data_IF_119376923677
#
_entry.id   IF_119376923677
#
_cell.length_a   1.000
_cell.length_b   1.000
_cell.length_c   1.000
_cell.angle_alpha   90.00
_cell.angle_beta   90.00
_cell.angle_gamma   90.00
#
_symmetry.space_group_name_H-M   'P 1'
#
loop_
_entity.id
_entity.type
_entity.pdbx_description
1 polymer ?
#
# COMPACT_ATOMS: atom_id res chain seq x y z
N UNK A 1 -0.38 15.10 -19.30
CA UNK A 1 0.61 15.84 -18.14
C UNK A 1 1.75 16.92 -19.06
N UNK A 2 2.55 15.75 -19.95
CA UNK A 2 3.18 16.72 -20.45
C UNK A 2 3.11 18.00 -21.82
N UNK A 3 1.86 17.68 -22.42
CA UNK A 3 1.28 18.43 -23.40
C UNK A 3 0.46 20.02 -22.58
N UNK A 4 -0.02 20.06 -21.61
CA UNK A 4 -0.63 20.84 -20.82
C UNK A 4 0.04 22.39 -20.95
N UNK A 5 -0.20 23.50 -21.76
CA UNK A 5 0.52 24.93 -22.03
C UNK A 5 0.36 25.38 -20.69
N UNK A 6 -0.35 25.28 -19.85
CA UNK A 6 -0.70 25.90 -18.04
C UNK A 6 0.45 25.16 -17.34
N UNK A 7 0.82 24.12 -17.89
CA UNK A 7 1.46 23.03 -16.27
C UNK A 7 3.17 23.05 -16.72
N UNK A 8 3.41 23.18 -17.99
CA UNK A 8 4.36 23.53 -18.77
C UNK A 8 4.83 25.04 -18.83
N UNK A 9 4.51 25.77 -18.71
CA UNK A 9 4.97 27.36 -18.18
C UNK A 9 5.45 27.16 -16.82
N UNK A 10 4.58 26.21 -15.79
CA UNK A 10 5.42 26.69 -14.38
C UNK A 10 6.39 25.61 -14.45
N UNK A 11 6.71 24.69 -15.55
CA UNK A 11 7.58 23.98 -15.30
C UNK A 11 9.23 24.52 -15.85
N UNK A 12 8.53 25.82 -16.77
CA UNK A 12 9.45 26.45 -17.39
C UNK A 12 9.81 27.58 -16.54
N UNK A 13 8.95 28.63 -16.25
CA UNK A 13 9.42 29.92 -15.60
C UNK A 13 9.06 30.03 -13.59
N UNK A 14 8.76 29.14 -13.39
CA UNK A 14 8.38 28.68 -12.16
C UNK A 14 9.80 29.15 -11.49
N UNK A 15 10.19 30.15 -10.02
CA UNK A 15 10.99 30.39 -9.29
C UNK A 15 10.69 29.55 -7.56
N UNK A 16 11.48 29.53 -6.89
CA UNK A 16 11.02 29.45 -5.46
C UNK A 16 10.35 27.94 -5.21
N UNK A 17 10.53 27.08 -5.72
CA UNK A 17 9.81 26.02 -5.87
C UNK A 17 10.13 25.48 -4.73
N UNK A 18 9.25 24.81 -3.42
CA UNK A 18 9.45 24.05 -2.82
C UNK A 18 8.11 23.81 -1.65
N UNK A 19 8.28 22.56 -0.98
CA UNK A 19 7.26 22.19 0.22
C UNK A 19 6.91 23.28 1.13
N UNK A 20 5.18 23.33 0.54
CA UNK A 20 4.73 24.58 2.23
C UNK A 20 4.18 23.97 3.46
N UNK A 21 3.44 22.69 3.10
CA UNK A 21 3.38 21.98 3.99
C UNK A 21 3.65 20.71 3.93
N UNK A 22 3.99 19.71 4.94
CA UNK A 22 2.69 18.09 5.64
C UNK A 22 2.80 18.03 6.25
N UNK A 23 0.99 17.23 6.00
CA UNK A 23 0.61 17.28 7.25
C UNK A 23 -0.27 15.80 7.34
N UNK A 24 0.35 14.63 7.70
CA UNK A 24 0.59 13.51 7.54
C UNK A 24 0.93 13.00 5.67
N UNK A 25 -0.28 12.61 5.10
CA UNK A 25 0.00 12.84 3.63
C UNK A 25 -1.02 13.29 2.93
N UNK A 26 -0.94 14.79 3.47
CA UNK A 26 -1.91 15.43 2.81
C UNK A 26 -0.13 16.62 2.75
N UNK A 27 0.13 16.90 1.09
CA UNK A 27 1.32 17.28 1.27
C UNK A 27 0.97 19.18 -0.06
N UNK A 28 0.97 19.98 0.56
CA UNK A 28 1.37 21.22 -0.62
C UNK A 28 2.72 21.53 -1.04
N UNK A 29 2.73 21.63 -1.98
CA UNK A 29 3.92 22.47 -2.86
C UNK A 29 3.51 23.83 -3.40
N UNK A 30 4.72 24.65 -3.52
CA UNK A 30 4.08 25.72 -4.08
C UNK A 30 5.80 27.00 -4.55
N UNK A 31 5.37 27.05 -5.83
CA UNK A 31 6.26 27.88 -6.69
C UNK A 31 5.97 29.50 -6.85
N UNK A 32 6.79 30.40 -7.15
CA UNK A 32 6.47 32.10 -7.73
C UNK A 32 6.18 32.14 -9.50
N UNK A 33 5.51 32.70 -9.82
CA UNK A 33 5.39 32.91 -11.13
C UNK A 33 5.98 34.81 -10.93
N UNK A 34 7.34 34.63 -11.32
CA UNK A 34 8.22 35.88 -11.77
C UNK A 34 7.36 36.94 -12.46
N UNK A 35 6.59 36.74 -13.18
CA UNK A 35 6.35 37.61 -13.99
C UNK A 35 5.04 38.63 -13.90
N UNK A 36 4.05 37.99 -12.60
CA UNK A 36 2.66 38.06 -12.11
C UNK A 36 3.48 38.51 -10.44
N UNK A 37 3.90 38.11 -9.57
CA UNK A 37 4.02 37.55 -8.53
C UNK A 37 2.93 36.46 -7.85
N UNK A 38 1.69 35.56 -9.06
CA UNK A 38 1.06 34.68 -8.68
C UNK A 38 1.83 33.72 -7.76
N UNK A 39 1.07 32.86 -7.20
CA UNK A 39 1.48 31.69 -6.57
C UNK A 39 0.84 30.49 -7.83
N UNK A 40 1.86 29.25 -7.96
CA UNK A 40 1.05 28.07 -7.99
C UNK A 40 1.30 27.32 -6.72
N UNK A 41 0.13 26.26 -6.95
CA UNK A 41 0.36 25.76 -5.71
C UNK A 41 -0.23 24.37 -5.93
N UNK A 42 0.09 23.34 -6.01
CA UNK A 42 0.07 21.83 -6.01
C UNK A 42 -0.41 21.22 -4.57
N UNK A 43 -1.62 20.49 -4.64
CA UNK A 43 -2.65 20.28 -3.18
C UNK A 43 -2.54 18.47 -3.43
N UNK A 44 -1.13 17.57 -2.78
CA UNK A 44 -1.53 16.50 -2.76
C UNK A 44 -2.62 15.55 -1.55
N UNK A 45 -3.00 14.55 -2.32
CA UNK A 45 -3.91 13.68 -1.16
C UNK A 45 -3.24 11.98 -1.23
N UNK A 46 -1.93 12.00 -1.12
CA UNK A 46 -1.17 10.83 -0.82
C UNK A 46 -1.25 9.83 0.15
N UNK A 47 -2.77 9.89 1.07
CA UNK A 47 -3.11 8.58 1.69
C UNK A 47 -3.19 7.56 1.20
N UNK A 48 -2.76 6.42 1.94
CA UNK A 48 -3.62 4.77 1.45
C UNK A 48 -3.95 4.44 2.40
N UNK A 49 -4.73 2.88 1.77
CA UNK A 49 -5.51 2.03 2.97
C UNK A 49 -4.34 1.32 3.53
N UNK A 50 -4.36 1.63 4.65
CA UNK A 50 -3.14 1.58 5.77
C UNK A 50 -3.26 -0.65 5.78
N UNK A 51 -2.29 -1.34 6.46
CA UNK A 51 -2.17 -2.97 7.32
C UNK A 51 -2.73 -2.56 8.42
N UNK A 52 -3.68 -3.48 8.63
CA UNK A 52 -3.94 -4.03 9.51
C UNK A 52 -2.54 -4.61 10.96
N UNK A 53 -2.55 -3.91 12.33
CA UNK A 53 -1.61 -4.44 12.72
C UNK A 53 -1.64 -5.40 13.20
N UNK A 54 -0.44 -6.15 13.60
CA UNK A 54 -0.10 -7.70 13.79
C UNK A 54 -0.74 -8.43 15.15
N UNK A 55 -0.82 -7.38 15.93
CA UNK A 55 -2.30 -7.68 16.58
C UNK A 55 -3.38 -7.38 16.60
N UNK A 56 -4.13 -7.69 15.23
CA UNK A 56 -5.22 -7.99 14.60
C UNK A 56 -5.38 -9.20 13.96
N UNK A 57 -3.87 -9.88 13.65
CA UNK A 57 -4.01 -11.22 13.12
C UNK A 57 -4.43 -12.57 13.87
N UNK A 58 -5.33 -13.13 13.22
CA UNK A 58 -6.00 -14.35 14.04
C UNK A 58 -4.22 -15.21 14.66
N UNK A 59 -3.35 -15.13 13.85
CA UNK A 59 -2.16 -15.83 14.38
C UNK A 59 -0.91 -14.96 13.37
N UNK A 60 0.08 -14.92 14.26
CA UNK A 60 1.38 -14.50 13.64
C UNK A 60 2.45 -15.80 13.64
N UNK A 61 3.59 -15.48 13.10
CA UNK A 61 4.56 -16.69 13.22
C UNK A 61 5.75 -15.83 14.29
N UNK A 62 6.41 -16.59 14.79
CA UNK A 62 7.63 -16.19 14.96
C UNK A 62 8.40 -15.59 13.42
N UNK A 63 9.41 -14.48 13.74
CA UNK A 63 10.44 -13.96 12.82
C UNK A 63 10.95 -15.25 11.70
N UNK A 64 10.80 -15.73 10.75
CA UNK A 64 11.18 -16.64 9.75
C UNK A 64 12.56 -15.55 9.01
N UNK A 65 13.73 -16.53 8.96
CA UNK A 65 15.14 -16.21 8.82
C UNK A 65 16.17 -17.72 8.24
N UNK A 66 17.04 -17.31 8.22
CA UNK A 66 18.19 -17.97 8.11
C UNK A 66 18.46 -18.79 9.08
N UNK A 67 18.11 -18.92 10.40
CA UNK A 67 18.06 -18.99 12.09
C UNK A 67 17.24 -20.12 11.82
N UNK A 68 16.16 -19.68 12.18
CA UNK A 68 14.37 -19.99 12.38
C UNK A 68 14.14 -19.94 10.74
N UNK A 69 14.29 -21.45 10.19
CA UNK A 69 13.95 -21.03 8.64
C UNK A 69 12.45 -21.78 8.26
N UNK A 70 11.76 -21.69 9.48
CA UNK A 70 10.34 -22.71 9.24
C UNK A 70 9.87 -22.89 10.98
N UNK A 71 8.54 -22.33 10.13
CA UNK A 71 7.79 -22.23 11.78
C UNK A 71 6.09 -23.00 11.61
N UNK A 72 5.91 -23.98 12.20
CA UNK A 72 4.77 -24.91 12.32
C UNK A 72 3.17 -24.03 12.44
N UNK A 73 1.90 -23.49 11.52
CA UNK A 73 1.13 -22.59 11.90
C UNK A 73 -0.02 -23.53 12.41
N UNK A 74 -0.95 -23.12 13.61
CA UNK A 74 -2.34 -24.01 13.28
C UNK A 74 -3.26 -22.86 14.46
N UNK A 75 -4.34 -22.19 13.51
CA UNK A 75 -4.97 -21.03 13.54
C UNK A 75 -6.89 -21.09 13.53
N UNK A 76 -7.63 -20.99 14.96
CA UNK A 76 -8.67 -21.00 14.74
C UNK A 76 -9.47 -20.59 13.82
N UNK A 77 -10.11 -20.71 12.87
CA UNK A 77 -10.81 -20.06 12.12
C UNK A 77 -12.74 -20.12 12.10
N UNK A 78 -13.13 -20.02 13.26
CA UNK A 78 -14.32 -20.88 13.60
C UNK A 78 -15.23 -19.83 13.14
N UNK A 79 -16.22 -19.61 12.31
CA UNK A 79 -17.50 -18.41 11.71
C UNK A 79 -16.55 -17.47 10.37
N UNK A 80 -15.04 -17.71 10.64
CA UNK A 80 -15.01 -17.11 9.06
C UNK A 80 -15.44 -17.03 7.16
N UNK A 81 -15.66 -16.36 7.33
CA UNK A 81 -16.01 -16.32 5.49
C UNK A 81 -14.69 -16.81 4.88
N UNK A 82 -13.52 -15.60 5.09
CA UNK A 82 -12.49 -15.19 4.58
C UNK A 82 -11.03 -15.58 5.11
N UNK A 83 -10.25 -16.32 4.34
CA UNK A 83 -8.94 -16.18 4.95
C UNK A 83 -8.06 -15.39 4.20
N UNK A 84 -6.93 -14.98 4.70
CA UNK A 84 -5.91 -13.79 4.07
C UNK A 84 -4.72 -14.64 5.04
N UNK A 85 -3.64 -14.82 3.55
CA UNK A 85 -2.69 -15.23 3.66
C UNK A 85 -1.28 -14.46 3.83
N UNK A 86 -0.58 -13.55 4.89
CA UNK A 86 -0.30 -12.41 4.57
C UNK A 86 1.41 -13.11 4.84
N UNK A 87 2.59 -13.05 4.19
CA UNK A 87 3.59 -12.16 4.40
C UNK A 87 4.02 -10.85 4.85
N UNK A 88 4.55 -10.74 6.12
CA UNK A 88 5.18 -9.24 6.00
C UNK A 88 6.69 -9.30 6.31
N UNK A 89 7.41 -8.62 5.49
CA UNK A 89 9.00 -8.56 5.49
C UNK A 89 9.41 -7.59 6.91
N UNK A 90 10.80 -8.24 7.05
CA UNK A 90 11.82 -7.83 8.40
C UNK A 90 12.23 -6.23 7.90
N UNK A 91 13.23 -5.83 8.80
CA UNK A 91 13.74 -4.74 8.89
C UNK A 91 15.23 -5.01 7.86
N UNK A 92 15.52 -6.08 7.37
CA UNK A 92 16.49 -6.48 6.35
C UNK A 92 16.45 -6.07 5.16
N UNK A 93 15.52 -5.56 4.73
CA UNK A 93 14.89 -4.90 3.43
C UNK A 93 14.17 -5.56 2.75
N UNK A 94 14.23 -5.82 1.26
CA UNK A 94 12.89 -6.80 0.36
C UNK A 94 13.47 -7.53 -0.16
N UNK A 95 15.39 -8.02 0.12
CA UNK A 95 15.87 -8.77 -0.93
C UNK A 95 15.50 -10.21 -0.70
N UNK A 96 15.22 -11.06 -1.71
CA UNK A 96 15.50 -12.19 -1.24
C UNK A 96 14.34 -12.85 -0.13
N UNK A 97 12.44 -12.18 0.19
CA UNK A 97 11.83 -12.78 1.16
C UNK A 97 10.96 -14.01 0.44
N UNK A 98 12.01 -14.62 0.12
CA UNK A 98 10.99 -16.08 -0.94
C UNK A 98 10.73 -16.47 0.27
N UNK A 99 9.30 -17.09 0.45
CA UNK A 99 8.47 -17.38 1.14
C UNK A 99 7.31 -18.24 1.03
N UNK A 100 7.97 -19.31 1.70
CA UNK A 100 6.56 -20.68 0.85
C UNK A 100 5.69 -20.88 2.36
N UNK A 101 4.09 -21.03 2.07
CA UNK A 101 3.00 -21.74 2.53
C UNK A 101 2.84 -23.11 2.65
N UNK A 102 3.79 -23.75 3.24
CA UNK A 102 3.95 -25.57 3.26
C UNK A 102 2.93 -26.54 3.51
N UNK A 103 2.09 -27.19 2.64
CA UNK A 103 0.93 -28.05 2.87
C UNK A 103 0.11 -27.61 3.72
N UNK A 104 -0.58 -26.18 3.11
CA UNK A 104 -1.84 -25.83 3.57
C UNK A 104 -2.98 -26.52 3.67
N UNK A 105 -3.87 -26.47 4.34
CA UNK A 105 -4.66 -26.92 4.97
C UNK A 105 -5.96 -26.41 5.62
N UNK A 106 -7.42 -26.28 5.17
CA UNK A 106 -8.19 -26.47 6.36
C UNK A 106 -8.89 -28.00 7.07
N UNK A 107 -9.11 -27.69 8.07
CA UNK A 107 -9.90 -28.62 8.67
C UNK A 107 -11.05 -28.75 9.75
N UNK A 108 -11.80 -29.70 9.75
CA UNK A 108 -13.58 -29.61 10.25
C UNK A 108 -13.19 -30.10 11.79
N UNK A 109 -13.92 -30.00 12.73
CA UNK A 109 -13.67 -30.40 13.56
C UNK A 109 -14.02 -32.11 13.67
N UNK A 110 -14.50 -32.56 12.78
CA UNK A 110 -14.86 -33.58 12.49
C UNK A 110 -13.55 -34.12 11.95
N UNK A 111 -12.43 -33.69 11.77
CA UNK A 111 -11.12 -34.03 11.60
C UNK A 111 -10.85 -34.12 9.32
N UNK A 112 -11.86 -33.52 8.92
CA UNK A 112 -11.72 -33.30 7.51
C UNK A 112 -10.80 -32.58 7.03
N UNK A 113 -10.12 -32.87 6.02
CA UNK A 113 -9.04 -32.02 5.76
C UNK A 113 -9.45 -31.23 4.57
N UNK A 114 -8.89 -30.37 3.94
CA UNK A 114 -9.01 -29.60 2.40
C UNK A 114 -7.83 -29.20 1.98
N UNK A 115 -7.27 -29.13 1.35
CA UNK A 115 -5.99 -28.61 0.78
C UNK A 115 -6.37 -27.14 0.17
N UNK A 116 -5.56 -26.24 0.62
CA UNK A 116 -6.20 -24.92 0.58
C UNK A 116 -5.77 -24.64 -0.96
N UNK A 117 -4.94 -24.96 -1.52
CA UNK A 117 -3.99 -25.03 -2.77
C UNK A 117 -5.27 -25.58 -4.36
N UNK A 118 -6.16 -26.64 -3.61
CA UNK A 118 -7.15 -27.08 -4.75
C UNK A 118 -8.51 -25.67 -4.48
N UNK A 119 -7.99 -24.20 -4.00
CA UNK A 119 -8.78 -23.69 -3.88
C UNK A 119 -8.58 -22.50 -4.72
N UNK A 120 -9.51 -22.04 -5.87
CA UNK A 120 -8.84 -20.83 -6.15
C UNK A 120 -8.99 -19.15 -5.29
N UNK A 121 -8.01 -18.56 -4.99
CA UNK A 121 -7.78 -17.29 -4.18
C UNK A 121 -8.54 -16.40 -5.44
N UNK A 122 -9.35 -15.50 -4.55
CA UNK A 122 -10.12 -14.39 -5.12
C UNK A 122 -8.79 -13.30 -5.26
N UNK A 123 -7.92 -13.19 -4.74
CA UNK A 123 -6.74 -12.22 -5.08
C UNK A 123 -5.26 -12.35 -4.40
N UNK A 124 -4.36 -12.49 -4.83
CA UNK A 124 -3.36 -12.88 -4.58
C UNK A 124 -1.45 -11.99 -5.21
N UNK A 125 -1.21 -10.91 -4.02
CA UNK A 125 0.01 -10.75 -4.58
C UNK A 125 1.47 -11.14 -3.90
N UNK A 126 2.65 -9.90 -4.77
CA UNK A 126 3.92 -10.74 -3.90
C UNK A 126 4.55 -9.52 -4.58
N UNK A 127 5.84 -9.42 -3.57
CA UNK A 127 6.37 -7.89 -3.21
C UNK A 127 7.54 -8.11 -4.97
N UNK A 128 7.76 -9.22 -5.26
CA UNK A 128 8.09 -9.80 -6.41
C UNK A 128 7.80 -11.09 -6.92
N UNK A 129 7.90 -11.07 -8.04
CA UNK A 129 6.85 -12.11 -8.84
C UNK A 129 5.54 -12.25 -8.92
N UNK A 130 5.31 -13.55 -8.88
CA UNK A 130 3.90 -13.32 -8.49
C UNK A 130 3.61 -15.01 -7.54
N UNK A 131 2.30 -14.85 -6.35
CA UNK A 131 2.20 -16.30 -6.09
C UNK A 131 1.87 -17.27 -6.76
N UNK A 132 2.90 -18.61 -6.66
CA UNK A 132 2.43 -19.54 -7.56
C UNK A 132 2.18 -20.93 -6.34
N UNK A 133 1.20 -21.29 -6.67
CA UNK A 133 0.70 -22.75 -6.70
C UNK A 133 1.85 -24.41 -6.99
N UNK A 134 2.36 -25.26 -6.13
CA UNK A 134 3.10 -26.18 -6.25
C UNK A 134 4.82 -25.60 -6.61
N UNK A 135 5.36 -24.38 -6.67
CA UNK A 135 6.37 -23.56 -7.09
C UNK A 135 6.71 -22.96 -5.84
N UNK A 136 7.83 -22.53 -5.97
CA UNK A 136 8.34 -21.16 -4.80
C UNK A 136 7.88 -20.18 -6.03
N UNK A 137 8.45 -19.22 -5.57
CA UNK A 137 7.96 -17.61 -6.27
C UNK A 137 9.25 -17.64 -7.66
N UNK A 138 10.19 -18.06 -7.07
CA UNK A 138 11.13 -18.34 -8.46
C UNK A 138 10.87 -18.89 -9.55
N UNK A 139 9.94 -20.17 -9.50
CA UNK A 139 9.33 -21.30 -10.16
C UNK A 139 10.23 -22.75 -9.88
N UNK A 140 11.05 -22.63 -8.61
CA UNK A 140 11.79 -23.88 -8.23
C UNK A 140 10.68 -24.70 -7.51
N UNK A 141 11.26 -26.00 -6.96
CA UNK A 141 10.39 -26.63 -6.15
C UNK A 141 10.44 -25.74 -4.94
N UNK A 142 9.33 -25.84 -3.58
CA UNK A 142 8.93 -25.66 -2.78
C UNK A 142 10.24 -26.33 -1.29
N UNK A 143 11.01 -25.79 -0.96
CA UNK A 143 12.20 -26.69 -0.75
C UNK A 143 12.67 -25.72 0.47
N UNK A 144 12.55 -26.37 1.52
CA UNK A 144 13.16 -25.95 2.75
C UNK A 144 13.88 -27.04 3.60
N UNK A 145 15.11 -25.82 4.13
CA UNK A 145 16.08 -26.98 4.36
C UNK A 145 15.89 -28.37 4.16
N UNK A 146 16.44 -28.58 2.69
CA UNK A 146 16.35 -29.77 1.85
C UNK A 146 15.76 -30.45 1.84
N UNK A 147 14.33 -30.04 2.46
CA UNK A 147 12.96 -31.13 2.74
C UNK A 147 12.18 -30.17 1.42
N UNK A 148 11.47 -31.04 0.49
CA UNK A 148 10.60 -30.68 -0.72
C UNK A 148 9.49 -31.37 -0.50
N UNK A 149 8.77 -29.89 -0.42
CA UNK A 149 7.35 -30.45 -0.27
C UNK A 149 6.07 -30.32 -1.20
N UNK A 150 5.34 -31.21 -1.77
CA UNK A 150 4.87 -31.42 -2.74
C UNK A 150 3.65 -30.16 -2.76
N UNK A 151 2.60 -29.73 -2.04
CA UNK A 151 1.83 -29.41 -1.82
C UNK A 151 2.28 -27.53 -1.31
N UNK A 152 1.90 -26.67 -1.31
CA UNK A 152 2.31 -24.91 -0.85
C UNK A 152 1.79 -23.87 -1.55
N UNK A 153 2.40 -22.86 -1.73
CA UNK A 153 2.28 -21.46 -2.01
C UNK A 153 3.42 -21.14 -2.14
N UNK A 154 4.09 -20.82 -2.84
CA UNK A 154 5.42 -19.91 -3.02
C UNK A 154 4.87 -18.43 -3.32
N UNK A 155 5.43 -17.35 -2.26
CA UNK A 155 5.49 -16.15 -2.28
C UNK A 155 7.12 -15.07 -2.47
N UNK A 156 6.92 -14.25 -2.45
CA UNK A 156 7.76 -13.35 -1.83
C UNK A 156 7.15 -12.03 -1.03
N UNK A 157 7.80 -11.75 0.08
CA UNK A 157 7.09 -10.91 1.11
C UNK A 157 7.46 -9.31 0.57
N UNK A 158 6.45 -8.03 1.26
CA UNK A 158 5.36 -8.33 1.15
C UNK A 158 4.07 -8.96 0.45
N UNK A 159 3.35 -9.87 1.00
CA UNK A 159 2.46 -10.26 0.24
C UNK A 159 0.97 -10.36 1.05
N UNK A 160 0.01 -10.52 0.29
CA UNK A 160 -1.86 -10.79 0.70
C UNK A 160 -2.36 -11.97 -0.63
N UNK A 161 -2.49 -13.25 0.35
CA UNK A 161 -3.35 -14.19 -0.45
C UNK A 161 -4.59 -14.00 0.10
N UNK A 162 -6.06 -14.04 -0.62
CA UNK A 162 -6.97 -14.10 0.09
C UNK A 162 -7.89 -14.59 -1.00
N UNK A 163 -8.61 -15.73 0.17
CA UNK A 163 -9.17 -16.90 -0.15
C UNK A 163 -11.06 -16.86 0.71
N UNK A 164 -11.70 -17.17 -0.04
CA UNK A 164 -13.24 -17.17 0.44
C UNK A 164 -13.66 -18.47 0.76
N UNK A 165 -13.55 -18.40 2.42
CA UNK A 165 -13.58 -19.88 2.91
C UNK A 165 -15.38 -21.10 3.06
N UNK A 166 -14.97 -22.55 2.11
CA UNK A 166 -16.10 -23.20 2.26
C UNK A 166 -16.42 -22.98 3.74
N UNK A 167 -18.53 -23.65 4.02
CA UNK A 167 -18.57 -23.62 5.44
C UNK A 167 -17.99 -24.98 5.30
N UNK A 168 -18.29 -24.98 7.07
CA UNK A 168 -17.86 -25.89 8.10
C UNK A 168 -16.57 -26.21 8.20
N UNK A 169 -15.23 -25.44 7.99
CA UNK A 169 -13.78 -25.44 8.17
C UNK A 169 -14.26 -24.14 9.02
N UNK A 170 -13.18 -24.84 10.51
CA UNK A 170 -12.79 -24.01 11.63
C UNK A 170 -11.32 -23.80 11.89
N UNK A 171 -10.37 -24.23 11.44
CA UNK A 171 -9.01 -24.73 11.36
C UNK A 171 -8.04 -24.75 10.38
N UNK A 172 -7.38 -23.56 10.11
CA UNK A 172 -6.30 -23.57 9.50
C UNK A 172 -4.95 -23.79 9.96
N UNK A 173 -4.22 -25.02 8.73
CA UNK A 173 -2.82 -25.23 9.52
C UNK A 173 -1.83 -25.27 8.41
N UNK A 174 -0.86 -24.59 8.41
CA UNK A 174 0.46 -24.90 7.45
C UNK A 174 1.41 -25.17 8.04
N UNK A 175 2.90 -25.33 7.46
CA UNK A 175 4.40 -24.33 7.90
C UNK A 175 4.24 -23.47 7.14
N UNK A 176 5.14 -22.31 7.60
CA UNK A 176 5.63 -21.52 6.41
C UNK A 176 7.20 -21.47 6.75
N UNK A 177 8.28 -21.37 5.88
CA UNK A 177 9.06 -21.49 5.71
C UNK A 177 9.68 -20.60 4.24
N UNK A 178 11.28 -20.14 4.94
CA UNK A 178 11.64 -19.80 3.81
C UNK A 178 12.59 -20.66 2.87
N UNK A 179 12.73 -20.20 1.80
CA UNK A 179 12.46 -20.89 0.46
C UNK A 179 13.74 -21.26 0.10
N UNK A 180 14.45 -22.18 -0.30
CA UNK A 180 15.46 -22.39 -0.46
C UNK A 180 16.88 -21.79 -1.87
N UNK A 181 16.06 -21.25 -2.23
CA UNK A 181 16.36 -19.66 -3.50
C UNK A 181 16.71 -18.77 -1.97
N UNK A 182 16.22 -18.40 -1.51
CA UNK A 182 16.41 -17.06 -0.44
C UNK A 182 17.31 -17.92 0.72
N UNK A 183 17.14 -18.56 1.27
CA UNK A 183 18.19 -19.42 1.98
C UNK A 183 19.78 -19.62 1.81
N UNK A 184 19.94 -19.63 0.27
CA UNK A 184 21.39 -19.44 -0.27
C UNK A 184 22.21 -18.04 -0.10
N UNK A 185 21.38 -17.15 -0.35
CA UNK A 185 22.00 -15.63 -0.09
C UNK A 185 22.19 -15.35 0.98
N UNK A 186 23.10 -14.37 1.41
CA UNK A 186 23.62 -13.66 2.48
C UNK A 186 23.25 -12.73 2.60
N UNK A 187 22.17 -11.64 1.75
CA UNK A 187 21.44 -10.79 2.37
C UNK A 187 19.90 -11.09 2.22
N UNK A 188 18.95 -9.90 2.90
CA UNK A 188 17.38 -10.34 3.17
C UNK A 188 16.77 -11.92 3.37
N UNK A 189 16.05 -12.61 3.45
CA UNK A 189 15.47 -13.33 3.59
C UNK A 189 14.42 -13.39 5.18
N UNK A 190 14.37 -11.93 5.63
CA UNK A 190 13.35 -12.08 6.83
C UNK A 190 12.02 -11.38 6.51
N UNK A 191 11.20 -12.43 7.35
CA UNK A 191 9.70 -12.05 7.37
C UNK A 191 8.89 -12.47 8.66
N UNK A 192 7.57 -12.19 8.76
CA UNK A 192 7.24 -13.09 9.51
C UNK A 192 5.56 -13.44 8.55
N UNK A 193 5.14 -14.44 8.98
CA UNK A 193 3.38 -14.90 8.93
C UNK A 193 2.19 -14.37 9.05
N UNK A 194 1.39 -14.01 8.48
CA UNK A 194 -0.17 -13.61 9.78
C UNK A 194 -1.02 -14.12 8.93
N UNK A 195 -2.03 -14.64 9.58
CA UNK A 195 -3.13 -15.46 9.05
C UNK A 195 -4.41 -14.34 9.68
N UNK A 196 -5.03 -13.98 9.27
CA UNK A 196 -6.24 -12.75 9.15
C UNK A 196 -7.52 -13.91 8.65
N UNK A 197 -8.37 -13.62 9.49
CA UNK A 197 -10.00 -14.50 9.07
C UNK A 197 -10.65 -12.99 8.57
N UNK A 198 -10.40 -11.61 9.04
CA UNK A 198 -11.17 -10.19 8.21
C UNK A 198 -9.83 -9.72 7.31
N UNK A 199 -10.17 -8.51 6.85
CA UNK A 199 -9.89 -7.55 5.68
C UNK A 199 -8.12 -7.39 6.63
N UNK A 200 -6.76 -7.78 6.45
CA UNK A 200 -5.92 -7.47 6.95
C UNK A 200 -5.58 -5.80 6.70
N UNK A 201 -6.68 -5.09 6.14
CA UNK A 201 -6.81 -3.39 5.92
C UNK A 201 -7.35 -2.78 6.79
N UNK A 202 -6.89 -1.98 7.39
CA UNK A 202 -7.57 -0.77 8.37
C UNK A 202 -8.63 -0.03 7.52
N UNK A 203 -9.37 0.77 8.15
CA UNK A 203 -10.51 1.57 7.05
C UNK A 203 -10.31 2.34 6.40
N UNK A 204 -10.11 1.80 4.81
CA UNK A 204 -9.73 2.74 3.85
C UNK A 204 -10.12 4.42 4.23
N UNK A 205 -8.96 5.36 3.99
CA UNK A 205 -9.74 6.72 4.40
C UNK A 205 -10.47 7.40 2.81
N UNK A 206 -11.06 8.06 3.13
CA UNK A 206 -12.35 9.04 2.30
C UNK A 206 -11.98 9.10 0.95
N UNK A 207 -12.39 8.90 0.04
CA UNK A 207 -12.43 8.36 -1.69
C UNK A 207 -11.92 10.12 -1.50
N UNK A 208 -11.92 11.09 -0.99
CA UNK A 208 -11.28 12.38 -1.21
C UNK A 208 -11.77 13.08 0.25
N UNK A 209 -10.87 13.94 0.23
CA UNK A 209 -10.76 15.04 1.22
C UNK A 209 -10.24 16.65 1.22
N UNK A 210 -10.88 17.55 1.65
CA UNK A 210 -10.51 18.85 1.98
C UNK A 210 -9.04 19.50 2.22
N UNK A 211 -8.26 19.86 1.47
CA UNK A 211 -6.68 19.83 1.64
C UNK A 211 -6.77 21.60 1.78
N UNK A 212 -6.73 21.88 3.24
CA UNK A 212 -6.77 23.69 3.19
C UNK A 212 -5.74 24.15 2.99
N UNK A 213 -5.44 25.15 2.72
CA UNK A 213 -4.43 26.28 2.73
C UNK A 213 -4.82 27.39 3.11
N UNK A 214 -4.27 28.17 4.32
CA UNK A 214 -4.15 29.58 4.10
C UNK A 214 -3.52 30.70 3.16
N UNK A 215 -4.57 31.89 2.94
CA UNK A 215 -3.79 32.71 1.87
C UNK A 215 -2.37 33.27 2.48
N UNK A 216 -2.52 33.61 3.30
CA UNK A 216 -1.38 34.20 4.24
C UNK A 216 -0.12 33.18 3.92
N UNK A 217 -0.49 31.99 4.53
CA UNK A 217 0.78 31.09 3.94
C UNK A 217 1.95 31.15 2.48
N UNK A 218 0.85 31.71 1.74
CA UNK A 218 1.41 31.64 0.93
C UNK A 218 2.17 33.40 0.25
N UNK A 219 1.69 33.82 1.44
CA UNK A 219 2.01 35.75 1.34
C UNK A 219 1.18 36.24 0.76
N UNK A 220 0.01 35.95 0.68
CA UNK A 220 -1.16 36.65 -0.46
C UNK A 220 -1.97 37.07 0.18
N UNK A 221 -2.75 38.34 -0.30
CA UNK A 221 -3.76 39.53 0.52
C UNK A 221 -4.70 38.64 0.11
N UNK A 222 -5.96 39.23 1.31
CA UNK A 222 -7.50 38.48 0.81
C UNK A 222 -8.16 39.20 0.02
N UNK A 223 -8.59 38.28 -0.72
CA UNK A 223 -9.58 38.56 -1.84
C UNK A 223 -8.61 37.93 -3.31
N UNK A 224 -8.14 36.84 -3.17
CA UNK A 224 -7.24 36.25 -4.13
C UNK A 224 -8.41 35.85 -5.28
N UNK A 225 -7.97 35.27 -6.68
CA UNK A 225 -8.50 34.39 -7.75
C UNK A 225 -7.84 32.96 -7.82
N UNK A 226 -8.92 31.80 -7.89
CA UNK A 226 -8.05 30.48 -7.70
C UNK A 226 -8.17 30.02 -9.49
N UNK A 227 -7.20 29.86 -9.98
CA UNK A 227 -7.76 28.79 -11.58
C UNK A 227 -7.03 27.54 -11.44
N UNK A 228 -7.74 26.64 -11.57
CA UNK A 228 -7.02 25.02 -11.76
C UNK A 228 -6.86 25.06 -13.41
N UNK A 229 -5.58 24.60 -12.86
CA UNK A 229 -4.36 24.95 -13.92
C UNK A 229 -4.50 23.29 -15.24
N UNK A 230 -5.27 22.34 -14.79
CA UNK A 230 -5.29 21.02 -15.53
C UNK A 230 -6.72 21.51 -16.02
N UNK A 231 -7.52 22.01 -15.87
CA UNK A 231 -8.96 22.49 -16.82
C UNK A 231 -8.78 23.61 -17.82
N UNK A 232 -7.69 24.99 -17.03
CA UNK A 232 -7.90 25.68 -17.12
C UNK A 232 -8.70 26.83 -16.47
N UNK A 233 -10.35 26.35 -15.71
CA UNK A 233 -11.40 26.89 -15.50
C UNK A 233 -11.02 27.58 -13.87
N UNK A 234 -11.38 28.86 -13.73
CA UNK A 234 -11.48 29.76 -12.99
C UNK A 234 -12.76 28.96 -11.88
N UNK A 235 -11.72 28.53 -10.58
CA UNK A 235 -12.63 27.89 -9.21
C UNK A 235 -13.06 28.80 -9.17
N UNK A 236 -12.71 30.20 -8.45
CA UNK A 236 -13.66 31.37 -7.65
C UNK A 236 -12.56 32.24 -6.79
N UNK A 237 -13.24 33.21 -6.20
CA UNK A 237 -12.44 34.01 -5.74
C UNK A 237 -12.72 33.65 -3.73
N UNK A 238 -11.56 33.88 -3.00
CA UNK A 238 -11.22 33.16 -1.93
C UNK A 238 -10.67 34.63 -0.83
N UNK A 239 -10.84 34.60 0.24
CA UNK A 239 -10.69 35.79 1.01
C UNK A 239 -9.60 35.44 2.33
N UNK A 240 -9.74 34.20 2.59
CA UNK A 240 -9.07 33.69 4.02
C UNK A 240 -8.09 32.37 3.46
N UNK A 241 -9.02 31.61 2.58
CA UNK A 241 -8.06 30.00 2.59
C UNK A 241 -8.52 29.70 1.12
N UNK A 242 -8.19 28.79 0.87
CA UNK A 242 -8.76 27.41 -0.21
C UNK A 242 -8.24 26.27 0.21
N UNK A 243 -9.57 25.76 -0.01
CA UNK A 243 -9.83 24.02 0.40
C UNK A 243 -10.50 23.14 -0.50
N UNK A 244 -10.28 22.40 -1.68
CA UNK A 244 -10.47 22.06 -2.66
C UNK A 244 -10.68 20.37 -1.92
N UNK A 245 -11.25 19.64 -2.56
CA UNK A 245 -11.51 18.36 -2.31
C UNK A 245 -10.38 17.42 -3.49
N UNK A 246 -9.57 17.13 -2.86
CA UNK A 246 -8.23 16.26 -3.75
C UNK A 246 -9.01 14.63 -3.82
N UNK A 247 -9.06 14.00 -4.54
CA UNK A 247 -9.44 12.89 -4.57
C UNK A 247 -7.97 11.28 -4.13
N UNK A 248 -7.92 10.57 -3.16
CA UNK A 248 -7.35 9.85 -2.95
C UNK A 248 -6.23 9.28 -4.10
N UNK A 249 -4.80 9.61 -3.53
CA UNK A 249 -3.43 9.34 -4.60
C UNK A 249 -3.72 10.38 -5.73
N UNK A 250 -4.74 11.32 -5.53
CA UNK A 250 -4.70 12.55 -6.61
C UNK A 250 -4.20 13.94 -6.27
N UNK A 251 -4.22 14.71 -6.98
CA UNK A 251 -3.09 16.15 -6.99
C UNK A 251 -4.38 17.19 -7.62
N UNK A 252 -4.05 18.34 -7.04
CA UNK A 252 -4.90 19.59 -7.40
C UNK A 252 -4.13 20.83 -7.80
N UNK A 253 -4.15 21.03 -9.25
CA UNK A 253 -2.71 21.86 -9.17
C UNK A 253 -3.60 23.76 -10.13
N UNK A 254 -3.10 25.02 -9.06
CA UNK A 254 -3.61 25.87 -8.92
C UNK A 254 -3.04 27.40 -9.11
N UNK A 255 -3.10 27.88 -10.16
CA UNK A 255 -2.80 29.35 -9.68
C UNK A 255 -4.01 30.24 -9.30
N UNK A 256 -2.53 30.76 -8.00
CA UNK A 256 -3.38 32.07 -7.04
C UNK A 256 -2.68 33.35 -7.44
N UNK A 257 -3.82 34.28 -8.50
CA UNK A 257 -3.85 35.39 -8.08
C UNK A 257 -3.76 36.30 -7.11
N UNK A 258 -3.36 37.47 -6.57
CA UNK A 258 -3.52 38.45 -5.93
C UNK A 258 -4.95 39.13 -5.94
N UNK A 259 -5.46 39.73 -5.36
CA UNK A 259 -6.42 41.30 -5.32
C UNK A 259 -5.42 42.48 -6.10
N UNK A 260 -6.23 42.29 -7.51
CA UNK A 260 -5.92 43.74 -8.40
C UNK A 260 -6.01 45.01 -7.63
N UNK A 261 -4.83 45.82 -7.52
CA UNK A 261 -5.24 47.24 -6.97
C UNK A 261 -6.07 47.42 -7.57
N UNK A 262 -6.76 48.83 -6.78
CA UNK A 262 -7.90 49.38 -7.18
C UNK A 262 -6.74 50.67 -8.32
N UNK A 263 -8.03 51.09 -9.31
CA UNK A 263 -7.61 51.58 -10.61
C UNK A 263 -8.05 52.75 -9.92
#
# INVERSE_FOLDING_TARGET
LITNPRVLAVNKSSTNNRQLFRRGDLVGWVADDPATGDKFLALFNAQDQELAPASEAALVSPPISREVSQAPLDVNITGAQKLYLMMRGGDDGTAWDHADWLNPVLVTNAGKTLDLTTLPWQNASAGWGKATVGKSVSGGPLLVRGQTYPTGIGTHANSIIEYTLPAGYNRFKATVGLDQAAAGQNTGGTFQALVFTKSPYQHAPADSVRVPVALADLGLAPGCTVHDLWSGRQVGKFTTGFAPFIRRHGAGFYRISGPKPAK
#
